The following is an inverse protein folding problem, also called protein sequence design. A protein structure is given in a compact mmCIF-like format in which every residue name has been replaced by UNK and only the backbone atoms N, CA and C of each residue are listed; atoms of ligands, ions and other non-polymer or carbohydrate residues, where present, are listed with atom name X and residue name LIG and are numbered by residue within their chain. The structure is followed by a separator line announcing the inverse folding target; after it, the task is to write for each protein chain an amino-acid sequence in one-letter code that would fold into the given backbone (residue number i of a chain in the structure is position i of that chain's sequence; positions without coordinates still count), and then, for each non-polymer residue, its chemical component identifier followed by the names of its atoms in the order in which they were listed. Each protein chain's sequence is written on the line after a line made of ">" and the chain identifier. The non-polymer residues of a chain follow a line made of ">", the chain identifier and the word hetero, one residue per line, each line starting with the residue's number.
data_IF_799824872213
#
_entry.id   IF_799824872213
#
_cell.length_a   1.000
_cell.length_b   1.000
_cell.length_c   1.000
_cell.angle_alpha   90.00
_cell.angle_beta   90.00
_cell.angle_gamma   90.00
#
_symmetry.space_group_name_H-M   'P 1'
#
loop_
_entity.id
_entity.type
_entity.pdbx_description
1 polymer ?
#
# COMPACT_ATOMS: atom_id res chain seq x y z
N UNK A 1 -23.18 24.72 -7.90
CA UNK A 1 -22.58 25.48 -7.11
C UNK A 1 -20.70 25.72 -7.15
N UNK A 2 -20.07 25.01 -7.41
CA UNK A 2 -18.79 25.26 -7.19
C UNK A 2 -18.13 26.43 -8.44
N UNK A 3 -18.73 26.18 -9.53
CA UNK A 3 -18.85 26.63 -10.79
C UNK A 3 -19.24 28.61 -10.88
N UNK A 4 -19.98 28.86 -9.97
CA UNK A 4 -20.41 30.16 -9.92
C UNK A 4 -19.26 30.95 -8.35
N UNK A 5 -18.41 30.10 -8.03
CA UNK A 5 -17.18 31.17 -6.87
C UNK A 5 -16.05 30.61 -7.31
N UNK A 6 -15.39 29.53 -8.03
CA UNK A 6 -14.00 29.47 -8.50
C UNK A 6 -14.06 29.94 -9.89
N UNK A 7 -12.94 29.95 -10.35
CA UNK A 7 -12.33 29.83 -11.20
C UNK A 7 -12.54 28.52 -12.41
N UNK A 8 -13.02 28.84 -13.33
CA UNK A 8 -13.07 27.11 -14.41
C UNK A 8 -12.26 26.18 -14.03
N UNK A 9 -10.94 26.97 -14.40
CA UNK A 9 -9.78 25.79 -14.38
C UNK A 9 -9.95 24.94 -12.62
N UNK A 10 -10.43 25.57 -11.93
CA UNK A 10 -10.67 25.02 -10.57
C UNK A 10 -11.88 23.91 -10.27
N UNK A 11 -12.62 24.87 -10.44
CA UNK A 11 -14.12 24.26 -10.73
C UNK A 11 -14.15 23.21 -11.33
N UNK A 12 -13.28 22.84 -12.68
CA UNK A 12 -13.51 21.69 -13.46
C UNK A 12 -12.42 20.88 -13.21
N UNK A 13 -11.15 21.13 -12.41
CA UNK A 13 -10.41 20.06 -11.77
C UNK A 13 -10.83 18.74 -11.38
N UNK A 14 -10.09 18.04 -11.81
CA UNK A 14 -11.00 16.35 -11.21
C UNK A 14 -10.46 16.21 -9.65
N UNK A 15 -10.85 15.92 -9.01
CA UNK A 15 -10.26 15.71 -7.86
C UNK A 15 -9.11 14.80 -7.44
N UNK A 16 -8.06 15.41 -7.38
CA UNK A 16 -6.38 14.99 -7.29
C UNK A 16 -6.26 15.10 -5.56
N UNK A 17 -5.85 14.31 -4.58
CA UNK A 17 -5.91 14.09 -3.23
C UNK A 17 -4.28 14.88 -3.28
N UNK A 18 -4.29 15.73 -1.97
CA UNK A 18 -2.78 15.85 -1.46
C UNK A 18 -1.56 14.36 -1.94
N UNK A 19 -0.74 14.93 -2.75
CA UNK A 19 0.53 13.93 -3.16
C UNK A 19 1.16 13.72 -1.97
N UNK A 20 0.74 12.30 -1.12
CA UNK A 20 2.09 12.57 -0.01
C UNK A 20 3.04 11.32 -0.52
N UNK A 21 4.43 12.38 -0.45
CA UNK A 21 5.71 11.55 -1.12
C UNK A 21 5.95 9.91 -0.53
N UNK A 22 5.01 9.07 -0.70
CA UNK A 22 5.06 8.01 0.10
C UNK A 22 6.31 7.66 -0.22
N UNK A 23 6.56 7.78 -1.72
CA UNK A 23 8.12 6.82 -1.97
C UNK A 23 9.37 7.64 -1.00
N UNK A 24 9.51 8.41 -0.92
CA UNK A 24 10.46 8.92 -0.31
C UNK A 24 10.45 8.03 1.19
N UNK A 25 9.13 7.67 1.73
CA UNK A 25 9.08 7.20 3.52
C UNK A 25 9.35 5.94 2.85
N UNK A 26 8.77 5.14 2.13
CA UNK A 26 9.12 3.72 1.70
C UNK A 26 10.36 3.11 0.75
N UNK A 27 11.40 3.22 1.77
CA UNK A 27 12.46 3.12 1.18
C UNK A 27 12.82 1.27 0.70
N UNK A 28 14.36 1.59 0.92
CA UNK A 28 14.91 0.19 0.83
C UNK A 28 14.57 -0.72 2.45
N UNK A 29 15.12 -0.64 3.48
CA UNK A 29 15.16 -0.52 4.78
C UNK A 29 14.04 -0.64 5.10
N UNK A 30 13.10 -0.02 4.66
CA UNK A 30 11.51 -0.39 4.84
C UNK A 30 10.69 -1.33 4.41
N UNK A 31 11.66 -1.90 3.06
CA UNK A 31 10.70 -3.24 2.20
C UNK A 31 11.60 -4.14 3.08
N UNK A 32 12.68 -4.12 3.02
CA UNK A 32 13.32 -5.15 3.47
C UNK A 32 12.35 -6.04 4.97
N UNK A 33 12.49 -5.33 6.03
CA UNK A 33 11.66 -4.89 7.25
C UNK A 33 10.36 -5.16 7.22
N UNK A 34 9.59 -4.76 6.31
CA UNK A 34 8.22 -5.11 5.83
C UNK A 34 7.89 -6.77 4.91
N UNK A 35 9.39 -7.29 4.53
CA UNK A 35 9.07 -8.38 4.01
C UNK A 35 9.41 -9.53 4.73
N UNK A 36 10.21 -9.31 5.95
CA UNK A 36 10.41 -10.36 6.83
C UNK A 36 9.56 -9.98 7.68
N UNK A 37 8.34 -8.97 8.23
CA UNK A 37 7.54 -9.32 9.04
C UNK A 37 6.13 -10.18 8.40
N UNK A 38 6.29 -9.42 6.85
CA UNK A 38 4.62 -10.25 6.05
C UNK A 38 5.15 -11.76 5.90
N UNK A 39 6.12 -11.67 5.48
CA UNK A 39 6.40 -12.98 5.00
C UNK A 39 7.24 -13.68 5.68
N UNK A 40 7.91 -13.88 7.04
CA UNK A 40 8.31 -13.78 7.76
C UNK A 40 7.34 -15.43 8.36
N UNK A 41 8.07 -16.69 8.87
CA UNK A 41 7.23 -17.81 9.13
C UNK A 41 6.37 -17.92 10.71
N UNK A 42 6.96 -16.59 10.95
CA UNK A 42 6.71 -16.54 12.70
C UNK A 42 5.09 -15.78 13.13
N UNK A 43 4.60 -15.35 11.66
CA UNK A 43 3.13 -14.25 11.83
C UNK A 43 2.15 -14.92 12.15
N UNK A 44 1.19 -14.66 12.74
CA UNK A 44 -0.46 -15.06 12.69
C UNK A 44 -1.12 -14.60 11.29
N UNK A 45 -0.94 -13.86 10.62
CA UNK A 45 -1.10 -13.60 9.37
C UNK A 45 -1.32 -14.77 8.68
N UNK A 46 -0.72 -15.90 9.00
CA UNK A 46 -0.58 -17.29 7.91
C UNK A 46 -2.16 -17.76 8.45
N UNK A 47 -2.66 -17.32 9.90
CA UNK A 47 -3.91 -18.21 10.38
C UNK A 47 -5.12 -17.43 9.75
N UNK A 48 -4.96 -16.01 9.02
CA UNK A 48 -6.32 -15.33 8.49
C UNK A 48 -5.91 -15.65 6.77
N UNK A 49 -4.72 -15.06 6.26
CA UNK A 49 -4.81 -15.03 4.73
C UNK A 49 -3.83 -16.43 4.28
N UNK A 50 -4.17 -17.24 3.57
CA UNK A 50 -3.17 -17.31 2.22
C UNK A 50 -2.25 -16.84 1.60
N UNK A 51 -0.98 -17.60 1.99
CA UNK A 51 0.19 -17.06 1.45
C UNK A 51 0.54 -16.64 0.48
N UNK A 52 0.17 -17.50 -0.33
CA UNK A 52 0.00 -17.70 -2.13
C UNK A 52 -0.75 -16.75 -2.50
N UNK A 53 -1.47 -16.01 -2.20
CA UNK A 53 -2.48 -15.05 -2.23
C UNK A 53 -2.17 -13.12 -1.96
N UNK A 54 -0.98 -13.15 -0.64
CA UNK A 54 -0.37 -11.76 -1.01
C UNK A 54 1.32 -11.86 -0.98
N UNK A 55 1.82 -12.91 -1.29
CA UNK A 55 3.42 -12.99 -1.27
C UNK A 55 3.45 -12.41 -2.84
N UNK A 56 3.12 -12.41 -3.76
CA UNK A 56 2.87 -11.95 -5.18
C UNK A 56 2.23 -10.49 -4.88
N UNK A 57 1.90 -9.68 -4.10
CA UNK A 57 1.36 -8.52 -3.85
C UNK A 57 2.87 -8.02 -3.17
N UNK A 58 3.42 -8.12 -1.81
CA UNK A 58 4.35 -7.94 -1.02
C UNK A 58 5.34 -8.01 -2.09
N UNK A 59 6.15 -9.08 -2.65
CA UNK A 59 6.59 -9.23 -3.43
C UNK A 59 7.00 -7.93 -4.30
N UNK A 60 6.26 -7.74 -5.50
CA UNK A 60 6.00 -6.98 -6.27
C UNK A 60 6.06 -5.75 -5.76
N UNK A 61 5.45 -5.25 -4.49
CA UNK A 61 5.87 -4.01 -4.06
C UNK A 61 7.69 -3.53 -3.56
N UNK A 62 7.63 -5.02 -3.01
CA UNK A 62 9.33 -4.23 -2.29
C UNK A 62 10.48 -4.12 -3.45
N UNK A 63 10.26 -5.12 -4.33
CA UNK A 63 10.94 -4.96 -5.95
C UNK A 63 10.88 -4.10 -6.77
N UNK A 64 9.83 -3.59 -6.52
CA UNK A 64 9.23 -2.07 -7.86
C UNK A 64 8.79 -3.03 -8.61
N UNK A 65 8.30 -3.99 -8.86
CA UNK A 65 7.91 -4.54 -10.16
C UNK A 65 6.55 -4.71 -10.51
N UNK A 66 6.06 -4.64 -11.29
CA UNK A 66 4.35 -4.08 -11.96
C UNK A 66 3.85 -5.61 -12.05
N UNK A 67 2.62 -5.41 -11.26
CA UNK A 67 1.97 -6.77 -11.24
C UNK A 67 0.69 -6.43 -11.96
N UNK A 68 0.24 -7.97 -12.61
CA UNK A 68 -0.60 -8.20 -13.86
C UNK A 68 -1.89 -7.52 -13.85
N UNK A 69 -2.69 -7.78 -12.37
CA UNK A 69 -3.44 -7.23 -11.82
C UNK A 69 -4.06 -6.10 -11.25
N UNK A 70 -3.13 -5.53 -10.73
CA UNK A 70 -3.03 -4.70 -9.29
C UNK A 70 -2.27 -3.47 -10.07
N UNK A 71 -2.96 -2.01 -9.63
CA UNK A 71 -2.45 -0.86 -10.34
C UNK A 71 -0.98 -0.21 -8.91
N UNK A 72 -0.07 0.13 -9.49
CA UNK A 72 0.48 0.57 -8.35
C UNK A 72 -0.21 1.28 -7.19
N UNK A 73 -0.82 1.80 -6.81
CA UNK A 73 -1.48 2.27 -5.99
C UNK A 73 -2.13 1.16 -5.32
N UNK A 74 -2.58 0.41 -6.00
CA UNK A 74 -3.31 -0.53 -5.39
C UNK A 74 -2.81 -1.50 -4.55
N UNK A 75 -1.26 -1.53 -5.35
CA UNK A 75 -0.26 -1.87 -3.93
C UNK A 75 -0.13 -1.59 -2.53
N UNK A 76 0.56 -0.24 -2.85
CA UNK A 76 0.08 0.49 -1.60
C UNK A 76 -0.65 0.54 -0.41
N UNK A 77 -2.12 -0.01 -1.32
CA UNK A 77 -2.77 -0.14 -0.52
C UNK A 77 -3.06 -1.44 0.14
N UNK A 78 -3.02 -2.16 -0.64
CA UNK A 78 -2.82 -3.64 0.12
C UNK A 78 -1.92 -3.71 1.27
N UNK A 79 -0.45 -3.51 0.85
CA UNK A 79 0.49 -3.76 1.17
C UNK A 79 0.47 -2.62 3.23
N UNK A 80 0.10 -1.87 2.96
CA UNK A 80 -0.09 -0.58 4.26
C UNK A 80 -1.55 -1.58 4.83
N UNK A 81 -2.31 -2.19 4.28
CA UNK A 81 -3.13 -2.97 5.05
C UNK A 81 -2.69 -4.41 5.54
N UNK A 82 -2.25 -5.09 5.16
CA UNK A 82 -1.38 -6.39 5.36
C UNK A 82 -0.12 -5.69 6.81
N UNK A 83 0.38 -4.89 6.84
CA UNK A 83 1.32 -4.28 7.64
C UNK A 83 0.57 -3.39 8.78
N UNK A 84 -0.47 -2.95 8.40
CA UNK A 84 -1.51 -2.72 10.02
C UNK A 84 -2.44 -3.83 10.60
N UNK A 85 -2.74 -4.57 9.92
CA UNK A 85 -2.96 -6.06 10.26
C UNK A 85 -1.89 -6.86 11.06
N UNK A 86 -0.91 -7.09 10.53
CA UNK A 86 0.07 -7.83 11.37
C UNK A 86 0.36 -6.67 12.49
N UNK A 87 1.03 -5.38 12.88
CA UNK A 87 0.85 -5.02 13.96
C UNK A 87 0.08 -5.03 14.43
N UNK A 88 -1.37 -4.73 14.30
CA UNK A 88 -2.37 -5.21 15.69
C UNK A 88 -2.44 -6.69 15.71
N UNK A 89 -2.45 -7.32 15.11
CA UNK A 89 -1.88 -8.96 15.32
C UNK A 89 -1.39 -8.98 16.21
N UNK A 90 0.15 -8.77 16.62
CA UNK A 90 1.84 -8.55 17.55
C UNK A 90 1.02 -7.89 18.57
N UNK A 91 0.05 -7.18 18.77
CA UNK A 91 0.09 -6.23 19.97
C UNK A 91 -1.51 -7.11 21.13
N UNK A 92 -1.44 -8.09 20.58
CA UNK A 92 -2.59 -9.32 21.02
C UNK A 92 -1.80 -10.50 21.62
#
# INVERSE_FOLDING_TARGET
>A
MARRHLPPKIADKKKSGFGVPVDRWVDGDFKTRLRELLLGSDLPLQNYFRRETYEPVVTAFCENTPHPAISRGGLYERVIMLLSLALALRRC
#
